data_IF_836645930281
#
_entry.id   IF_836645930281
#
_cell.length_a   1.000
_cell.length_b   1.000
_cell.length_c   1.000
_cell.angle_alpha   90.00
_cell.angle_beta   90.00
_cell.angle_gamma   90.00
#
_symmetry.space_group_name_H-M   'P 1'
#
loop_
_entity.id
_entity.type
_entity.pdbx_description
1 polymer ?
#
# COMPACT_ATOMS: atom_id res chain seq x y z
N UNK A 1 -53.44 -48.89 14.54
CA UNK A 1 -52.92 -48.66 13.33
C UNK A 1 -52.42 -47.26 12.80
N UNK A 2 -50.55 -47.56 12.74
CA UNK A 2 -50.11 -45.96 12.49
C UNK A 2 -50.12 -44.64 12.99
N UNK A 3 -49.20 -44.27 14.25
CA UNK A 3 -48.00 -43.85 14.10
C UNK A 3 -47.70 -43.20 12.84
N UNK A 4 -47.54 -41.76 12.71
CA UNK A 4 -46.44 -41.06 12.19
C UNK A 4 -47.11 -39.40 12.67
N UNK A 5 -46.12 -38.97 13.97
CA UNK A 5 -44.67 -37.98 13.79
C UNK A 5 -44.63 -36.70 12.68
N UNK A 6 -45.54 -35.86 13.19
CA UNK A 6 -45.32 -34.89 12.59
C UNK A 6 -43.74 -34.18 13.33
N UNK A 7 -42.94 -34.47 12.22
CA UNK A 7 -41.36 -34.11 12.11
C UNK A 7 -41.76 -32.33 11.74
N UNK A 8 -41.15 -31.58 12.13
CA UNK A 8 -40.87 -30.14 11.78
C UNK A 8 -40.21 -30.33 10.97
N UNK A 9 -39.35 -29.30 9.73
CA UNK A 9 -38.73 -29.34 8.36
C UNK A 9 -37.16 -28.93 8.76
N UNK A 10 -36.31 -29.68 9.24
CA UNK A 10 -34.75 -29.35 10.10
C UNK A 10 -34.59 -28.50 8.32
N UNK A 11 -34.99 -29.02 6.72
CA UNK A 11 -34.57 -28.78 5.99
C UNK A 11 -34.56 -27.39 5.19
N UNK A 12 -35.90 -26.75 6.06
CA UNK A 12 -35.96 -24.96 5.94
C UNK A 12 -34.56 -24.10 6.35
N UNK A 13 -33.89 -24.73 7.68
CA UNK A 13 -33.10 -23.89 8.55
C UNK A 13 -31.92 -24.10 7.91
N UNK A 14 -31.62 -25.07 6.98
CA UNK A 14 -30.65 -25.66 6.51
C UNK A 14 -30.59 -24.67 4.94
N UNK A 15 -31.35 -24.37 4.31
CA UNK A 15 -31.65 -23.81 2.80
C UNK A 15 -31.27 -22.05 3.39
N UNK A 16 -31.89 -21.67 4.40
CA UNK A 16 -31.73 -20.12 5.23
C UNK A 16 -29.94 -20.07 5.41
N UNK A 17 -29.23 -21.20 6.18
CA UNK A 17 -27.95 -20.53 6.53
C UNK A 17 -27.42 -20.96 4.84
N UNK A 18 -28.08 -22.09 4.56
CA UNK A 18 -26.85 -21.80 3.09
C UNK A 18 -26.85 -20.69 1.55
N UNK A 19 -28.16 -19.94 2.35
CA UNK A 19 -27.95 -18.94 1.16
C UNK A 19 -27.10 -17.69 2.26
N UNK A 20 -26.81 -17.65 2.95
CA UNK A 20 -25.97 -16.44 3.98
C UNK A 20 -25.27 -16.94 3.62
N UNK A 21 -24.64 -18.09 4.20
CA UNK A 21 -23.14 -18.61 3.95
C UNK A 21 -22.41 -18.49 2.55
N UNK A 22 -23.10 -18.72 1.28
CA UNK A 22 -22.62 -18.50 0.20
C UNK A 22 -22.32 -16.35 -0.07
N UNK A 23 -23.38 -15.64 0.12
CA UNK A 23 -23.10 -14.62 0.27
C UNK A 23 -22.09 -14.11 1.12
N UNK A 24 -21.70 -14.23 2.20
CA UNK A 24 -20.36 -13.86 2.93
C UNK A 24 -19.30 -14.49 2.25
N UNK A 25 -19.05 -15.83 1.27
CA UNK A 25 -17.96 -16.01 0.60
C UNK A 25 -17.17 -15.32 -0.22
N UNK A 26 -19.26 -14.62 -1.05
CA UNK A 26 -18.68 -14.02 -2.07
C UNK A 26 -18.35 -12.33 -1.57
N UNK A 27 -18.72 -12.42 -0.70
CA UNK A 27 -18.32 -10.75 -0.05
C UNK A 27 -16.91 -10.78 0.71
N UNK A 28 -16.27 -11.73 1.00
CA UNK A 28 -14.84 -12.31 1.46
C UNK A 28 -13.98 -11.73 0.22
N UNK A 29 -14.41 -13.02 -0.56
CA UNK A 29 -13.69 -13.18 -1.84
C UNK A 29 -13.67 -11.47 -2.81
N UNK A 30 -14.69 -10.66 -2.84
CA UNK A 30 -15.10 -9.40 -3.20
C UNK A 30 -13.44 -8.58 -2.39
N UNK A 31 -14.03 -8.47 -1.08
CA UNK A 31 -13.23 -7.27 -0.19
C UNK A 31 -11.15 -8.17 -0.63
N UNK A 32 -11.39 -9.13 -0.31
CA UNK A 32 -10.13 -9.80 -0.45
C UNK A 32 -9.51 -9.21 -2.14
N UNK A 33 -9.85 -9.98 -3.27
CA UNK A 33 -9.47 -8.64 -4.12
C UNK A 33 -9.39 -7.37 -4.61
N UNK A 34 -10.42 -6.54 -3.71
CA UNK A 34 -10.11 -5.41 -3.40
C UNK A 34 -8.96 -4.97 -2.86
N UNK A 35 -8.52 -5.50 -1.73
CA UNK A 35 -7.72 -5.33 -0.44
C UNK A 35 -6.24 -5.92 -2.00
N UNK A 36 -6.08 -6.51 -2.77
CA UNK A 36 -5.35 -7.01 -3.63
C UNK A 36 -4.99 -5.67 -4.86
N UNK A 37 -6.30 -5.48 -5.26
CA UNK A 37 -6.21 -4.27 -5.88
C UNK A 37 -5.41 -2.95 -5.46
N UNK A 38 -6.05 -2.71 -4.66
CA UNK A 38 -5.63 -0.91 -3.59
C UNK A 38 -4.13 -1.52 -3.12
N UNK A 39 -3.41 -2.92 -2.93
CA UNK A 39 -2.48 -3.42 -2.55
C UNK A 39 -0.92 -3.25 -3.71
N UNK A 40 -1.55 -3.82 -4.74
CA UNK A 40 -1.05 -3.79 -5.98
C UNK A 40 -0.37 -2.24 -6.47
N UNK A 41 -2.10 -1.40 -6.36
CA UNK A 41 -1.93 0.07 -6.65
C UNK A 41 -0.73 0.63 -5.78
N UNK A 42 -0.72 0.45 -4.69
CA UNK A 42 0.21 1.06 -3.08
C UNK A 42 1.22 0.94 -3.56
N UNK A 43 1.81 -0.65 -4.05
CA UNK A 43 3.18 -1.23 -4.17
C UNK A 43 3.66 -0.58 -5.66
N UNK A 44 2.78 -0.84 -6.73
CA UNK A 44 3.22 -0.27 -8.12
C UNK A 44 3.43 2.11 -7.98
N UNK A 45 3.06 2.06 -6.97
CA UNK A 45 3.35 3.28 -6.88
C UNK A 45 4.32 3.88 -6.21
N UNK A 46 4.35 2.62 -4.88
CA UNK A 46 5.72 3.09 -3.83
C UNK A 46 6.84 2.33 -4.84
N UNK A 47 6.73 1.85 -6.05
CA UNK A 47 8.01 1.26 -6.92
C UNK A 47 8.21 2.68 -8.22
N UNK A 48 6.83 2.91 -8.22
CA UNK A 48 7.24 4.52 -9.37
C UNK A 48 7.82 5.66 -7.89
N UNK A 49 7.53 5.33 -6.71
CA UNK A 49 8.54 6.61 -6.27
C UNK A 49 10.06 6.43 -6.71
N UNK A 50 10.41 5.11 -6.94
CA UNK A 50 12.09 4.92 -6.94
C UNK A 50 12.19 5.52 -8.34
N UNK A 51 11.75 6.15 -9.47
CA UNK A 51 11.61 6.54 -10.89
C UNK A 51 11.29 8.27 -11.17
N UNK A 52 12.26 8.92 -10.51
CA UNK A 52 12.19 10.21 -11.10
C UNK A 52 11.68 11.02 -10.04
N UNK A 53 12.35 11.72 -9.46
CA UNK A 53 12.02 12.45 -8.25
C UNK A 53 12.12 14.11 -8.38
N UNK A 54 12.68 14.74 -9.40
CA UNK A 54 13.15 15.84 -9.62
C UNK A 54 13.17 15.87 -11.49
N UNK A 55 13.18 16.77 -12.16
CA UNK A 55 13.18 16.56 -13.70
C UNK A 55 13.35 18.30 -13.85
N UNK A 56 14.19 18.44 -15.05
CA UNK A 56 14.49 20.08 -15.65
C UNK A 56 15.08 19.48 -17.27
N UNK A 57 15.22 20.71 -17.88
CA UNK A 57 15.18 21.11 -19.40
C UNK A 57 16.71 19.94 -19.29
N UNK A 58 17.30 20.05 -18.57
CA UNK A 58 19.05 19.45 -18.79
C UNK A 58 19.82 18.12 -17.80
N UNK A 59 18.82 18.03 -17.38
CA UNK A 59 19.22 16.97 -15.92
C UNK A 59 18.08 16.37 -15.63
N UNK A 60 17.83 15.10 -15.40
CA UNK A 60 16.56 14.34 -14.66
C UNK A 60 17.95 13.78 -13.39
N UNK A 61 16.86 14.11 -12.22
CA UNK A 61 17.46 13.19 -10.85
C UNK A 61 16.39 12.49 -9.92
N UNK A 62 16.84 10.95 -10.23
CA UNK A 62 16.45 10.14 -9.49
C UNK A 62 17.04 10.19 -7.97
N UNK A 63 16.24 9.25 -7.27
CA UNK A 63 16.78 9.05 -6.03
C UNK A 63 17.78 8.27 -5.74
N UNK A 64 18.42 7.59 -6.68
CA UNK A 64 19.52 6.54 -6.86
C UNK A 64 20.44 7.21 -7.84
N UNK A 65 20.41 8.10 -8.80
CA UNK A 65 21.25 8.36 -9.71
C UNK A 65 20.84 9.85 -10.34
N UNK A 66 21.71 10.42 -10.81
CA UNK A 66 21.63 11.87 -11.03
C UNK A 66 22.19 12.19 -13.07
N UNK A 67 21.21 12.12 -13.53
CA UNK A 67 21.49 12.19 -15.00
C UNK A 67 22.10 13.82 -15.33
N UNK A 68 22.93 14.49 -15.96
CA UNK A 68 23.05 15.84 -16.36
C UNK A 68 23.23 15.69 -17.70
N UNK A 69 22.74 16.12 -18.65
CA UNK A 69 22.97 16.34 -20.54
C UNK A 69 23.21 17.61 -20.36
N UNK A 70 24.72 17.53 -20.57
CA UNK A 70 25.68 18.66 -21.56
C UNK A 70 26.06 18.99 -22.68
N UNK A 71 25.64 19.81 -23.90
CA UNK A 71 25.67 19.46 -24.89
C UNK A 71 25.50 18.18 -25.77
N UNK A 72 24.84 17.61 -25.39
CA UNK A 72 23.93 16.47 -25.80
C UNK A 72 24.62 15.43 -25.40
N UNK A 73 25.73 15.19 -24.66
CA UNK A 73 26.34 13.61 -23.88
C UNK A 73 25.69 13.71 -22.53
N UNK A 74 24.76 12.91 -22.06
CA UNK A 74 24.02 12.52 -21.34
C UNK A 74 25.51 11.51 -20.25
N UNK A 75 25.22 12.47 -19.16
CA UNK A 75 26.31 11.58 -17.98
C UNK A 75 25.21 11.33 -16.35
N UNK A 76 25.28 9.98 -16.50
CA UNK A 76 25.20 9.47 -15.28
C UNK A 76 25.61 9.36 -14.01
N UNK A 77 25.85 10.18 -13.10
CA UNK A 77 26.57 9.82 -11.70
C UNK A 77 25.36 9.46 -10.81
N UNK A 78 25.69 7.93 -9.92
CA UNK A 78 25.32 8.19 -8.31
C UNK A 78 24.86 9.27 -8.11
N UNK A 79 23.68 9.11 -7.58
CA UNK A 79 23.27 10.14 -6.32
C UNK A 79 23.81 9.79 -4.63
N UNK A 80 24.85 9.76 -4.84
CA UNK A 80 25.73 10.05 -3.24
C UNK A 80 26.29 11.41 -2.72
N UNK A 81 25.61 12.29 -2.79
CA UNK A 81 25.81 13.90 -2.56
C UNK A 81 24.98 14.28 -1.56
N UNK A 82 24.67 13.42 -0.47
CA UNK A 82 23.88 14.18 0.76
C UNK A 82 23.60 13.28 1.85
N UNK A 83 23.84 13.09 3.07
CA UNK A 83 22.72 12.25 4.17
C UNK A 83 21.91 11.80 4.06
N UNK A 84 21.09 13.19 3.88
CA UNK A 84 19.52 13.09 4.10
C UNK A 84 19.32 12.20 2.54
N UNK A 85 19.78 11.89 1.75
CA UNK A 85 19.63 11.31 0.50
C UNK A 85 19.43 10.02 1.28
N UNK A 86 20.18 9.64 1.56
CA UNK A 86 20.59 8.14 2.54
C UNK A 86 19.37 7.83 3.17
N UNK A 87 19.21 8.65 3.88
CA UNK A 87 18.09 8.56 4.76
C UNK A 87 16.44 8.37 4.25
N UNK A 88 16.25 9.32 3.20
CA UNK A 88 15.62 8.95 2.14
C UNK A 88 15.18 7.82 1.12
N UNK A 89 15.98 7.75 0.83
CA UNK A 89 16.12 5.75 0.30
C UNK A 89 16.06 4.95 1.41
N UNK A 90 16.33 5.14 2.66
CA UNK A 90 16.08 3.79 3.77
C UNK A 90 14.73 4.19 4.13
N UNK A 91 14.07 5.07 4.07
CA UNK A 91 12.29 5.32 4.32
C UNK A 91 12.23 4.32 3.35
N UNK A 92 12.33 4.97 2.01
CA UNK A 92 11.66 4.61 0.91
C UNK A 92 11.69 2.80 0.94
N UNK A 93 12.91 2.07 1.16
CA UNK A 93 13.19 0.80 1.15
C UNK A 93 12.08 0.66 2.68
N UNK A 94 11.89 0.43 3.70
CA UNK A 94 11.30 0.55 4.91
C UNK A 94 9.85 0.61 4.45
N UNK A 95 9.19 1.64 3.62
CA UNK A 95 7.76 1.71 3.50
C UNK A 95 7.63 -0.08 2.51
N UNK A 96 8.51 -0.02 1.34
CA UNK A 96 8.03 -1.69 1.47
C UNK A 96 8.59 -2.92 1.36
N UNK A 97 9.04 -2.62 2.60
CA UNK A 97 9.16 -3.94 3.61
C UNK A 97 8.01 -4.66 4.49
N UNK A 98 7.33 -3.19 4.89
CA UNK A 98 6.30 -2.85 5.45
C UNK A 98 5.03 -3.13 4.51
N UNK A 99 5.03 -2.49 3.67
CA UNK A 99 3.86 -3.01 2.31
C UNK A 99 3.89 -4.64 2.09
N UNK A 100 5.30 -5.49 1.80
CA UNK A 100 5.43 -6.90 2.05
C UNK A 100 4.79 -7.37 2.96
N UNK A 101 5.08 -7.12 3.93
CA UNK A 101 4.75 -7.75 5.65
C UNK A 101 3.23 -7.60 5.72
N UNK A 102 2.60 -6.80 5.25
CA UNK A 102 1.10 -6.38 5.28
C UNK A 102 0.55 -7.36 4.51
N UNK A 103 0.66 -7.35 3.36
CA UNK A 103 0.16 -8.31 2.30
C UNK A 103 0.58 -9.81 2.97
N UNK A 104 1.96 -10.71 3.56
CA UNK A 104 1.82 -11.31 3.84
C UNK A 104 0.66 -12.03 5.21
N UNK A 105 0.93 -10.70 6.03
CA UNK A 105 0.09 -11.12 7.00
C UNK A 105 -1.55 -10.98 6.59
N UNK A 106 -1.99 -10.48 5.81
CA UNK A 106 -3.62 -10.34 5.10
C UNK A 106 -3.56 -11.68 4.58
N UNK A 107 -2.29 -12.39 3.66
CA UNK A 107 -2.91 -13.65 3.57
C UNK A 107 -2.90 -14.95 4.58
N UNK A 108 -1.59 -14.48 5.73
CA UNK A 108 -1.66 -16.11 6.41
C UNK A 108 -3.05 -15.26 7.50
N UNK A 109 -3.92 -14.18 7.42
CA UNK A 109 -4.58 -13.94 8.26
C UNK A 109 -6.27 -14.61 7.49
N UNK A 110 -5.91 -14.31 5.97
CA UNK A 110 -6.98 -15.05 5.46
C UNK A 110 -7.93 -16.46 5.78
N UNK A 111 -6.47 -17.34 5.39
CA UNK A 111 -6.94 -18.48 5.77
C UNK A 111 -6.77 -18.99 7.30
N UNK A 112 -6.40 -17.98 8.59
CA UNK A 112 -5.79 -18.62 9.86
C UNK A 112 -7.44 -18.10 10.24
N UNK A 113 -7.71 -17.06 10.42
CA UNK A 113 -8.41 -16.39 11.23
C UNK A 113 -9.94 -16.95 10.91
N UNK A 114 -10.58 -17.26 12.32
CA UNK A 114 -11.88 -17.77 12.57
C UNK A 114 -12.75 -16.81 12.57
N UNK A 115 -14.11 -17.26 12.26
CA UNK A 115 -15.20 -16.01 12.29
C UNK A 115 -14.93 -15.23 13.58
N UNK A 116 -15.17 -13.76 13.20
CA UNK A 116 -14.80 -12.76 14.45
C UNK A 116 -13.47 -12.36 14.45
N UNK A 117 -12.63 -12.18 13.80
CA UNK A 117 -11.43 -11.75 14.09
C UNK A 117 -11.02 -10.68 12.98
N UNK A 118 -10.26 -9.80 13.52
CA UNK A 118 -9.85 -8.76 12.56
C UNK A 118 -8.35 -8.62 12.26
N UNK A 119 -8.49 -7.70 11.06
CA UNK A 119 -7.16 -7.37 10.34
C UNK A 119 -6.31 -6.46 11.04
N UNK A 120 -6.02 -6.57 12.24
CA UNK A 120 -5.37 -5.29 13.02
C UNK A 120 -4.14 -5.30 12.83
N UNK A 121 -3.36 -7.03 12.61
CA UNK A 121 -1.85 -6.48 12.51
C UNK A 121 -1.66 -6.13 10.59
N UNK A 122 -2.47 -6.45 9.98
CA UNK A 122 -2.23 -5.96 8.43
C UNK A 122 -2.11 -4.55 8.34
N UNK A 123 -3.16 -3.99 8.72
CA UNK A 123 -3.35 -2.81 8.94
C UNK A 123 -2.80 -1.41 9.48
N UNK A 124 -2.00 -2.12 10.50
CA UNK A 124 -0.99 -1.51 11.25
C UNK A 124 0.15 -1.65 10.82
N UNK A 125 0.63 -2.65 9.74
CA UNK A 125 1.68 -2.79 9.19
C UNK A 125 1.78 -1.71 7.91
N UNK A 126 0.74 -1.39 7.55
CA UNK A 126 0.26 -0.55 6.52
C UNK A 126 0.14 0.76 6.15
N UNK A 127 0.02 1.47 7.82
CA UNK A 127 -0.31 2.64 8.15
C UNK A 127 1.60 2.68 8.58
N UNK A 128 2.09 1.98 9.70
CA UNK A 128 3.81 2.40 9.23
C UNK A 128 4.34 2.58 7.64
N UNK A 129 3.59 1.53 6.99
CA UNK A 129 4.30 1.93 5.03
C UNK A 129 3.81 3.19 5.06
N UNK A 130 2.88 3.56 5.15
CA UNK A 130 2.20 4.89 4.54
C UNK A 130 2.88 6.15 5.68
N UNK A 131 3.34 6.06 6.29
CA UNK A 131 3.92 6.75 7.98
C UNK A 131 5.69 7.07 6.75
N UNK A 132 6.25 6.06 6.78
CA UNK A 132 7.80 5.86 5.93
C UNK A 132 7.69 7.08 4.69
N UNK A 133 6.68 6.40 4.10
CA UNK A 133 6.32 7.13 2.43
C UNK A 133 6.61 8.81 2.54
N UNK A 134 5.30 9.32 3.51
CA UNK A 134 5.16 10.72 4.31
C UNK A 134 6.03 11.25 4.65
N UNK A 135 6.86 10.64 5.49
CA UNK A 135 8.05 11.15 6.04
C UNK A 135 9.54 11.03 5.02
N UNK A 136 9.57 10.43 4.26
CA UNK A 136 10.38 10.57 3.17
C UNK A 136 10.23 11.70 2.35
N UNK A 137 8.75 11.53 1.89
CA UNK A 137 8.76 13.15 0.91
C UNK A 137 8.54 14.05 1.16
N UNK A 138 8.41 14.46 2.79
CA UNK A 138 8.42 15.80 3.80
C UNK A 138 10.28 16.06 3.45
N UNK A 139 10.47 14.68 4.13
CA UNK A 139 12.53 15.13 4.12
C UNK A 139 12.72 15.72 2.94
N UNK A 140 12.33 15.32 1.46
CA UNK A 140 12.63 15.37 0.73
C UNK A 140 12.15 16.99 -0.24
N UNK A 141 10.98 17.28 0.28
CA UNK A 141 10.62 18.44 0.51
C UNK A 141 11.13 19.66 1.06
N UNK A 142 11.32 19.29 2.07
CA UNK A 142 12.28 20.52 3.06
C UNK A 142 13.56 20.56 3.13
N UNK A 143 14.84 19.60 2.14
CA UNK A 143 15.97 19.46 1.34
C UNK A 143 15.96 19.93 0.30
N UNK A 144 14.76 20.11 -0.28
CA UNK A 144 15.17 20.12 -1.70
C UNK A 144 15.70 21.71 -2.27
N UNK A 145 14.87 22.52 -1.92
CA UNK A 145 15.69 23.94 -1.81
C UNK A 145 16.88 24.52 -1.75
N UNK A 146 17.80 23.61 -0.94
CA UNK A 146 19.29 23.81 -0.56
C UNK A 146 19.92 23.42 -1.67
N UNK A 147 20.07 21.84 -2.79
CA UNK A 147 20.28 21.44 -3.64
C UNK A 147 19.99 21.30 -5.26
N UNK A 148 19.08 21.95 -4.77
CA UNK A 148 18.06 21.79 -6.39
C UNK A 148 18.09 23.61 -6.86
N UNK A 149 18.43 23.86 -7.97
CA UNK A 149 18.39 25.23 -8.13
C UNK A 149 16.99 25.65 -8.18
N UNK A 150 16.39 27.17 -7.88
CA UNK A 150 15.19 27.19 -7.68
C UNK A 150 14.55 27.60 -9.47
N UNK A 151 14.82 26.71 -10.03
CA UNK A 151 14.49 26.45 -11.74
C UNK A 151 14.04 25.09 -12.21
N UNK A 152 14.05 24.08 -11.03
CA UNK A 152 13.46 22.90 -11.12
C UNK A 152 12.57 22.32 -10.60
N UNK A 153 11.78 21.41 -11.37
CA UNK A 153 10.29 21.13 -11.02
C UNK A 153 10.16 19.80 -10.32
N UNK A 154 9.32 19.41 -9.28
CA UNK A 154 9.20 18.24 -8.50
C UNK A 154 8.63 17.26 -9.62
N UNK A 155 9.44 16.36 -9.79
CA UNK A 155 8.88 14.99 -10.72
C UNK A 155 7.56 14.25 -10.64
N UNK A 156 7.53 13.60 -11.30
CA UNK A 156 6.33 12.77 -11.23
C UNK A 156 6.20 11.78 -10.13
N UNK A 157 7.00 11.22 -9.53
CA UNK A 157 7.27 10.10 -8.79
C UNK A 157 6.79 10.90 -6.51
N UNK A 158 7.21 12.77 -7.01
CA UNK A 158 6.87 13.65 -5.55
C UNK A 158 5.65 13.59 -5.55
N UNK A 159 4.63 13.90 -6.78
CA UNK A 159 3.33 13.90 -6.93
C UNK A 159 2.59 12.44 -6.49
N UNK A 160 2.88 11.40 -7.00
CA UNK A 160 2.75 10.18 -6.52
C UNK A 160 3.03 9.79 -5.16
N UNK A 161 3.84 10.10 -4.12
CA UNK A 161 4.42 10.19 -3.02
C UNK A 161 3.07 10.62 -1.89
N UNK A 162 2.77 12.06 -2.17
CA UNK A 162 1.50 12.34 -1.56
C UNK A 162 0.17 11.68 -1.71
N UNK A 163 -0.24 11.04 -3.18
CA UNK A 163 -1.24 10.52 -3.33
C UNK A 163 -1.26 9.19 -2.37
N UNK A 164 -0.33 8.04 -2.75
CA UNK A 164 0.03 7.26 -2.01
C UNK A 164 -0.32 7.03 -0.37
N UNK A 165 0.05 8.06 0.24
CA UNK A 165 0.58 8.23 1.41
C UNK A 165 -1.44 8.42 2.04
N UNK A 166 -2.66 8.97 1.74
CA UNK A 166 -3.55 9.23 1.96
C UNK A 166 -4.33 7.64 1.95
N UNK A 167 -4.19 7.31 0.78
CA UNK A 167 -4.55 6.03 0.21
C UNK A 167 -4.55 4.88 0.49
N UNK A 168 -3.29 4.72 1.49
CA UNK A 168 -2.64 3.49 2.20
C UNK A 168 -2.89 4.01 3.69
N UNK A 169 -3.23 4.98 4.27
CA UNK A 169 -3.22 5.37 5.45
C UNK A 169 -4.63 5.35 6.12
N UNK A 170 -5.88 5.74 4.99
CA UNK A 170 -7.30 5.15 5.23
C UNK A 170 -7.69 3.88 4.79
N UNK A 171 -6.92 3.21 3.72
CA UNK A 171 -6.87 1.83 3.34
C UNK A 171 -6.39 1.04 4.81
N UNK A 172 -5.54 1.31 5.43
CA UNK A 172 -4.92 0.59 6.72
C UNK A 172 -5.93 1.27 8.38
N UNK A 173 -6.13 2.29 8.34
CA UNK A 173 -7.41 2.35 8.91
C UNK A 173 -8.64 2.09 8.91
N UNK A 174 -9.23 1.79 7.60
CA UNK A 174 -10.08 0.86 7.64
C UNK A 174 -10.45 -0.39 8.20
N UNK A 175 -9.09 -0.88 7.33
CA UNK A 175 -8.72 -2.62 8.23
C UNK A 175 -8.83 -2.88 9.54
N UNK A 176 -8.16 -1.56 10.47
CA UNK A 176 -8.00 -1.53 12.07
C UNK A 176 -9.44 -1.37 12.48
N UNK A 177 -10.11 -0.58 11.86
CA UNK A 177 -11.59 -0.33 12.26
C UNK A 177 -12.75 -1.55 12.13
N UNK A 178 -12.71 -1.84 10.87
CA UNK A 178 -13.40 -2.81 10.29
C UNK A 178 -13.28 -4.04 11.22
N UNK A 179 -14.33 -4.42 12.03
CA UNK A 179 -14.15 -5.78 12.92
C UNK A 179 -15.36 -6.78 11.81
N UNK A 180 -14.68 -7.74 11.68
CA UNK A 180 -15.42 -8.90 11.07
C UNK A 180 -16.87 -9.09 12.10
N UNK A 181 -18.12 -8.53 11.40
CA UNK A 181 -19.36 -9.25 12.45
C UNK A 181 -19.88 -10.59 11.89
N UNK A 182 -20.02 -10.90 13.00
CA UNK A 182 -20.47 -12.79 13.15
C UNK A 182 -20.97 -13.52 12.10
#
# INVERSE_FOLDING_TARGET
MRLFKAAAPYSTLILSQGSGLWKYAVLLTRVARLHFGVFILFCGLTFALLAAWAVNPNSSSDLWTNCTTLNGVSKCDPADTGVWIQAVQALMILSIIFCFLSLLLFFCQLFTLQKGGRFFLTGAFQIFASLFVMCGAIIYTVMNPEWVPAKESYGFSYILAWVAFPLAFISGLIYVILRKRE
#
